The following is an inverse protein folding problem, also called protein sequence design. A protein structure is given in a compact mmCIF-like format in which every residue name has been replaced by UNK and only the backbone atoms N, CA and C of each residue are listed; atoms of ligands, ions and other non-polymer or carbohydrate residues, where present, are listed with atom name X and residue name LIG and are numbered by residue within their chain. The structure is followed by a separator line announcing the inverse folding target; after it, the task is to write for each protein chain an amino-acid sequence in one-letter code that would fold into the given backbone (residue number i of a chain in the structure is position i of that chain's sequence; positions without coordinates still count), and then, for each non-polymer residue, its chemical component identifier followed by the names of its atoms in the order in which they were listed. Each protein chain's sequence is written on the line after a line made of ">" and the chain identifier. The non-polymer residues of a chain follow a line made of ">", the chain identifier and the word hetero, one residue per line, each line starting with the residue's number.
data_IF_413814386925
#
_entry.id   IF_413814386925
#
_cell.length_a   1.000
_cell.length_b   1.000
_cell.length_c   1.000
_cell.angle_alpha   90.00
_cell.angle_beta   90.00
_cell.angle_gamma   90.00
#
_symmetry.space_group_name_H-M   'P 1'
#
loop_
_entity.id
_entity.type
_entity.pdbx_description
1 polymer ?
#
# COMPACT_ATOMS: atom_id res chain seq x y z
N UNK A 1 -11.91 -22.54 -9.22
CA UNK A 1 -10.95 -22.78 -8.08
C UNK A 1 -12.51 -21.99 -6.91
N UNK A 2 -12.07 -23.00 -5.60
CA UNK A 2 -12.66 -22.32 -4.75
C UNK A 2 -13.20 -20.74 -4.66
N UNK A 3 -12.21 -20.18 -4.74
CA UNK A 3 -12.76 -18.32 -5.02
C UNK A 3 -14.05 -18.27 -5.77
N UNK A 4 -13.72 -18.51 -7.07
CA UNK A 4 -14.44 -18.40 -8.09
C UNK A 4 -16.30 -19.35 -7.80
N UNK A 5 -16.01 -20.10 -7.17
CA UNK A 5 -17.47 -20.53 -6.37
C UNK A 5 -18.03 -20.01 -5.01
N UNK A 6 -17.33 -19.28 -4.79
CA UNK A 6 -17.84 -17.91 -3.19
C UNK A 6 -18.19 -17.22 -4.12
N UNK A 7 -17.38 -16.41 -5.11
CA UNK A 7 -17.96 -15.41 -5.73
C UNK A 7 -19.16 -15.64 -6.69
N UNK A 8 -18.99 -16.65 -7.05
CA UNK A 8 -20.56 -17.31 -7.61
C UNK A 8 -21.80 -17.20 -6.72
N UNK A 9 -21.73 -18.02 -5.54
CA UNK A 9 -22.28 -17.68 -4.36
C UNK A 9 -22.90 -16.69 -4.04
N UNK A 10 -21.79 -15.74 -3.87
CA UNK A 10 -22.25 -14.22 -3.07
C UNK A 10 -22.89 -13.17 -4.47
N UNK A 11 -22.33 -13.56 -5.68
CA UNK A 11 -23.13 -12.76 -6.73
C UNK A 11 -24.47 -13.21 -6.90
N UNK A 12 -24.53 -14.27 -6.76
CA UNK A 12 -26.11 -15.35 -6.76
C UNK A 12 -27.17 -14.79 -6.16
N UNK A 13 -26.49 -14.42 -4.66
CA UNK A 13 -27.23 -14.04 -3.47
C UNK A 13 -27.95 -12.65 -3.63
N UNK A 14 -26.32 -12.02 -3.86
CA UNK A 14 -27.07 -10.63 -3.62
C UNK A 14 -26.57 -9.54 -5.34
N UNK A 15 -26.57 -10.33 -6.59
CA UNK A 15 -26.79 -9.44 -7.50
C UNK A 15 -28.18 -9.20 -8.15
N UNK A 16 -28.22 -8.59 -8.91
CA UNK A 16 -29.87 -8.27 -9.99
C UNK A 16 -29.31 -7.66 -10.95
N UNK A 17 -30.13 -7.54 -11.80
CA UNK A 17 -29.63 -7.74 -13.42
C UNK A 17 -29.26 -6.44 -13.84
N UNK A 18 -28.77 -5.34 -13.12
CA UNK A 18 -28.31 -4.54 -13.15
C UNK A 18 -26.55 -4.31 -12.55
N UNK A 19 -26.98 -5.00 -11.47
CA UNK A 19 -26.02 -4.77 -10.42
C UNK A 19 -25.17 -6.33 -10.32
N UNK A 20 -23.61 -6.45 -10.39
CA UNK A 20 -23.46 -7.46 -9.58
C UNK A 20 -21.97 -7.19 -8.69
N UNK A 21 -22.58 -7.36 -7.30
CA UNK A 21 -21.78 -7.23 -6.16
C UNK A 21 -19.85 -7.23 -6.32
N UNK A 22 -19.51 -8.89 -6.81
CA UNK A 22 -17.68 -8.91 -6.28
C UNK A 22 -17.76 -9.03 -8.03
N UNK A 23 -16.63 -8.00 -8.94
CA UNK A 23 -16.03 -8.28 -10.25
C UNK A 23 -14.57 -8.49 -10.06
N UNK A 24 -15.02 -9.94 -10.35
CA UNK A 24 -13.21 -10.46 -10.39
C UNK A 24 -12.72 -10.69 -11.50
N UNK A 25 -11.22 -10.16 -11.52
CA UNK A 25 -10.90 -9.65 -12.49
C UNK A 25 -9.55 -10.25 -12.65
N UNK A 26 -9.07 -11.56 -13.67
CA UNK A 26 -8.25 -12.36 -13.00
C UNK A 26 -7.01 -11.91 -14.59
N UNK A 27 -7.07 -10.90 -15.09
CA UNK A 27 -5.81 -10.02 -15.97
C UNK A 27 -4.43 -9.29 -15.55
N UNK A 28 -3.54 -9.37 -16.01
CA UNK A 28 -2.58 -8.24 -15.80
C UNK A 28 -3.38 -6.99 -16.05
N UNK A 29 -2.74 -5.77 -15.65
CA UNK A 29 -3.25 -4.46 -15.68
C UNK A 29 -1.66 -4.32 -15.46
N UNK A 30 -1.95 -2.38 -16.61
CA UNK A 30 -0.59 -1.66 -16.56
C UNK A 30 -0.83 -0.93 -15.09
N UNK A 31 0.56 -0.69 -14.85
CA UNK A 31 0.62 0.36 -13.28
C UNK A 31 -0.80 1.82 -13.39
N UNK A 32 -0.41 2.26 -14.91
CA UNK A 32 -1.65 3.34 -14.99
C UNK A 32 -3.03 2.88 -14.78
N UNK A 33 -3.64 1.82 -14.98
CA UNK A 33 -4.26 1.58 -15.25
C UNK A 33 -4.91 1.35 -13.82
N UNK A 34 -3.94 0.85 -12.76
CA UNK A 34 -4.14 0.24 -11.47
C UNK A 34 -4.30 1.81 -10.36
N UNK A 35 -3.38 2.51 -10.87
CA UNK A 35 -3.32 3.96 -9.87
C UNK A 35 -4.61 4.72 -10.59
N UNK A 36 -5.30 4.09 -11.57
CA UNK A 36 -6.52 4.95 -11.81
C UNK A 36 -7.53 4.50 -11.14
N UNK A 37 -7.76 3.22 -11.21
CA UNK A 37 -8.74 2.11 -10.09
C UNK A 37 -8.03 2.68 -9.10
N UNK A 38 -7.13 2.33 -8.42
CA UNK A 38 -6.96 3.30 -6.76
C UNK A 38 -7.42 4.20 -6.60
N UNK A 39 -7.20 5.58 -7.11
CA UNK A 39 -7.94 7.01 -7.27
C UNK A 39 -9.16 7.19 -7.60
N UNK A 40 -9.86 6.06 -7.92
CA UNK A 40 -11.47 6.39 -7.77
C UNK A 40 -12.03 5.31 -6.46
N UNK A 41 -11.59 4.38 -5.81
CA UNK A 41 -11.42 3.53 -5.43
C UNK A 41 -11.62 4.21 -3.63
N UNK A 42 -13.18 4.09 -2.81
CA UNK A 42 -13.21 4.76 -2.03
C UNK A 42 -12.54 3.52 -0.46
N UNK A 43 -12.38 2.55 -1.04
CA UNK A 43 -12.09 1.63 0.17
C UNK A 43 -11.07 0.87 -0.54
N UNK A 44 -9.65 0.43 -0.31
CA UNK A 44 -8.76 -0.45 -0.43
C UNK A 44 -8.94 -1.93 0.83
N UNK A 45 -9.37 -2.66 0.40
CA UNK A 45 -9.04 -3.69 1.15
C UNK A 45 -8.21 -4.87 1.15
N UNK A 46 -6.73 -4.74 1.83
CA UNK A 46 -5.70 -5.34 1.66
C UNK A 46 -5.63 -6.43 2.58
N UNK A 47 -6.32 -7.74 2.91
CA UNK A 47 -5.77 -8.80 3.69
C UNK A 47 -5.35 -9.58 3.85
N UNK A 48 -4.24 -9.64 3.54
CA UNK A 48 -3.07 -11.08 3.66
C UNK A 48 -2.81 -11.83 4.97
N UNK A 49 -2.90 -12.91 4.97
CA UNK A 49 -2.40 -13.58 5.50
C UNK A 49 -0.99 -13.72 6.43
N UNK A 50 -0.18 -13.22 5.35
CA UNK A 50 1.21 -13.20 5.92
C UNK A 50 1.56 -12.23 4.51
N UNK A 51 2.25 -11.41 4.80
CA UNK A 51 3.07 -10.03 4.06
C UNK A 51 4.17 -9.70 4.43
N UNK A 52 5.47 -10.15 3.68
CA UNK A 52 6.76 -8.92 4.85
C UNK A 52 6.37 -7.66 4.20
N UNK A 53 6.27 -7.22 3.26
CA UNK A 53 5.27 -5.77 2.91
C UNK A 53 4.40 -5.51 1.55
N UNK A 54 3.13 -5.10 2.31
CA UNK A 54 2.47 -4.92 1.07
C UNK A 54 2.24 -3.76 0.45
N UNK A 55 2.89 -3.88 -0.99
CA UNK A 55 3.41 -2.32 -2.09
C UNK A 55 1.51 -1.11 -2.28
N UNK A 56 1.00 -2.81 -2.67
CA UNK A 56 -0.37 -2.31 -3.49
C UNK A 56 -1.21 -1.67 -1.98
N UNK A 57 -0.93 -1.92 -1.13
CA UNK A 57 -1.45 -1.00 0.41
C UNK A 57 -0.81 0.33 -0.11
N UNK A 58 0.59 0.62 -0.04
CA UNK A 58 1.14 1.81 -0.19
C UNK A 58 1.04 2.53 -1.84
N UNK A 59 1.20 1.82 -2.92
CA UNK A 59 0.15 2.60 -4.14
C UNK A 59 -1.21 2.87 -3.90
N UNK A 60 -2.07 2.18 -3.36
CA UNK A 60 -3.68 2.70 -3.21
C UNK A 60 -3.32 4.04 -2.34
N UNK A 61 -2.43 4.05 -0.94
CA UNK A 61 -2.49 5.25 -0.42
C UNK A 61 -1.81 6.79 -1.58
N UNK A 62 -1.00 6.60 -2.04
CA UNK A 62 -0.20 7.50 -2.88
C UNK A 62 -1.05 7.82 -3.93
N UNK A 63 -1.73 7.31 -4.26
CA UNK A 63 -2.62 7.32 -5.31
C UNK A 63 -3.96 8.51 -5.49
N UNK A 64 -4.60 8.57 -3.78
CA UNK A 64 -5.45 9.19 -3.18
C UNK A 64 -5.39 10.52 -3.68
N UNK A 65 -6.38 11.34 -3.73
CA UNK A 65 -6.74 12.59 -3.51
C UNK A 65 -6.43 13.14 -2.40
N UNK A 66 -5.77 13.89 -1.73
CA UNK A 66 -5.86 14.49 -0.20
C UNK A 66 -6.65 15.14 0.02
N UNK A 67 -7.28 16.10 -1.49
CA UNK A 67 -9.13 16.66 -0.52
C UNK A 67 -9.88 15.35 -0.52
N UNK A 68 -10.07 14.56 -1.04
CA UNK A 68 -10.89 13.26 -0.82
C UNK A 68 -10.61 11.84 -0.67
N UNK A 69 -9.43 11.79 -0.16
CA UNK A 69 -8.88 10.36 0.07
C UNK A 69 -9.84 8.87 0.84
N UNK A 70 -9.62 7.84 -0.18
CA UNK A 70 -10.43 7.09 0.71
C UNK A 70 -9.75 5.99 1.71
N UNK A 71 -9.86 5.04 2.02
CA UNK A 71 -9.89 4.49 3.18
C UNK A 71 -9.07 3.34 3.06
N UNK A 72 -7.96 2.78 3.86
CA UNK A 72 -7.42 1.57 3.81
C UNK A 72 -7.60 0.54 4.98
N UNK A 73 -8.16 -0.27 4.66
CA UNK A 73 -8.26 -1.46 5.70
C UNK A 73 -6.92 -2.49 5.19
N UNK A 74 -6.29 -3.06 6.37
CA UNK A 74 -5.24 -3.50 6.26
C UNK A 74 -5.25 -4.62 7.56
N UNK A 75 -4.69 -5.81 6.92
CA UNK A 75 -4.10 -6.91 7.80
C UNK A 75 -2.94 -6.57 8.58
N UNK A 76 -3.08 -6.80 9.80
CA UNK A 76 -2.05 -6.57 10.71
C UNK A 76 -0.97 -7.50 10.66
N UNK A 77 -0.97 -8.47 9.85
CA UNK A 77 -0.30 -9.35 9.37
C UNK A 77 0.57 -9.05 7.83
N UNK A 78 0.22 -7.69 7.49
CA UNK A 78 1.13 -7.31 6.60
C UNK A 78 2.31 -5.90 7.14
N UNK A 79 3.22 -6.59 6.27
CA UNK A 79 4.62 -5.83 7.03
C UNK A 79 4.37 -4.41 6.99
N UNK A 80 3.45 -3.62 6.34
CA UNK A 80 2.88 -2.18 6.16
C UNK A 80 1.88 -1.83 7.05
N UNK A 81 1.77 -2.71 8.00
CA UNK A 81 0.70 -2.21 8.92
C UNK A 81 1.45 -1.75 9.96
N UNK A 82 3.20 -1.42 10.67
CA UNK A 82 3.84 -0.43 10.73
C UNK A 82 4.01 0.91 10.33
N UNK A 83 3.59 0.98 9.48
CA UNK A 83 4.10 2.05 8.30
C UNK A 83 2.70 3.50 8.59
N UNK A 84 1.41 2.45 8.64
CA UNK A 84 0.64 3.13 7.96
C UNK A 84 -0.48 3.19 9.30
N UNK A 85 -0.12 3.32 10.39
CA UNK A 85 -1.19 3.50 11.42
C UNK A 85 -2.53 4.26 11.50
N UNK A 86 -2.74 5.26 10.35
CA UNK A 86 -4.00 5.58 9.54
C UNK A 86 -4.66 4.91 9.12
N UNK A 87 -4.38 3.27 8.76
CA UNK A 87 -5.46 2.51 8.15
C UNK A 87 -6.23 1.62 9.24
N UNK A 88 -7.17 1.35 9.28
CA UNK A 88 -8.00 0.08 10.15
C UNK A 88 -7.19 -1.03 9.74
N UNK A 89 -6.60 -1.20 10.82
CA UNK A 89 -5.73 -2.70 10.82
C UNK A 89 -7.26 -4.04 11.55
N UNK A 90 -7.04 -4.73 10.54
CA UNK A 90 -7.62 -5.76 11.01
C UNK A 90 -7.26 -7.02 11.12
N UNK A 91 -7.93 -8.18 11.49
CA UNK A 91 -7.08 -9.80 11.35
C UNK A 91 -8.35 -10.50 10.56
N UNK A 92 -7.39 -10.68 9.37
CA UNK A 92 -8.14 -11.59 8.20
C UNK A 92 -9.45 -12.52 8.77
N UNK A 93 -8.31 -13.26 10.30
CA UNK A 93 -9.14 -14.65 10.40
C UNK A 93 -10.80 -14.07 10.67
N UNK A 94 -10.88 -13.31 11.80
CA UNK A 94 -12.41 -12.66 11.99
C UNK A 94 -13.08 -11.95 10.87
N UNK A 95 -13.88 -12.66 10.21
CA UNK A 95 -14.76 -11.78 9.33
C UNK A 95 -15.51 -10.77 9.23
N UNK A 96 -16.23 -11.20 10.72
CA UNK A 96 -16.98 -10.22 11.26
C UNK A 96 -16.56 -8.67 11.53
N UNK A 97 -15.14 -8.93 12.04
CA UNK A 97 -14.23 -7.88 12.39
C UNK A 97 -13.55 -7.10 10.85
N UNK A 98 -13.59 -7.48 9.87
CA UNK A 98 -12.93 -7.32 8.51
C UNK A 98 -14.43 -6.50 7.96
N UNK A 99 -15.49 -7.40 7.80
CA UNK A 99 -16.77 -6.83 7.51
C UNK A 99 -17.37 -5.26 8.32
N UNK A 100 -17.00 -5.32 9.95
CA UNK A 100 -17.58 -3.87 10.51
C UNK A 100 -16.03 -2.76 9.99
N UNK A 101 -15.00 -3.57 9.71
CA UNK A 101 -13.92 -2.31 9.14
C UNK A 101 -14.30 -1.78 7.95
N UNK A 102 -15.23 -2.93 7.14
CA UNK A 102 -15.09 -2.46 5.56
C UNK A 102 -16.35 -1.31 6.43
N UNK A 103 -17.75 -1.25 6.38
CA UNK A 103 -18.85 -0.70 6.99
C UNK A 103 -18.04 0.57 7.78
N UNK A 104 -17.42 0.39 8.14
CA UNK A 104 -16.64 1.71 8.82
C UNK A 104 -16.49 2.76 7.60
N UNK A 105 -15.43 2.02 6.88
CA UNK A 105 -14.23 2.82 5.89
C UNK A 105 -15.04 3.28 5.21
N UNK A 106 -16.69 3.09 4.51
CA UNK A 106 -17.27 3.39 3.61
C UNK A 106 -17.94 4.77 4.16
N UNK A 107 -18.49 4.42 5.51
CA UNK A 107 -19.53 5.33 6.28
C UNK A 107 -18.28 6.22 7.15
N UNK A 108 -16.66 6.53 6.64
CA UNK A 108 -16.31 7.58 7.49
C UNK A 108 -16.16 8.86 6.95
N UNK A 109 -16.31 9.91 7.77
CA UNK A 109 -16.55 11.32 7.30
C UNK A 109 -15.16 12.03 6.63
N UNK A 110 -15.42 12.58 5.63
CA UNK A 110 -13.65 13.14 5.28
C UNK A 110 -12.99 13.91 5.99
N UNK A 111 -13.13 14.58 6.86
CA UNK A 111 -12.40 15.10 7.89
C UNK A 111 -11.85 13.88 8.70
N UNK A 112 -12.18 12.84 9.29
CA UNK A 112 -11.52 11.53 9.71
C UNK A 112 -10.24 11.24 8.79
N UNK A 113 -11.36 10.94 7.33
CA UNK A 113 -10.61 10.37 5.96
C UNK A 113 -9.66 11.12 5.92
N UNK A 114 -9.49 12.65 5.83
CA UNK A 114 -7.88 13.33 5.27
C UNK A 114 -6.85 13.33 6.74
N UNK A 115 -7.37 13.35 7.86
CA UNK A 115 -6.62 13.13 8.91
C UNK A 115 -5.63 11.35 9.34
N UNK A 116 -6.35 10.70 8.92
CA UNK A 116 -6.02 9.50 8.65
C UNK A 116 -4.53 9.42 7.31
N UNK A 117 -5.28 9.47 6.49
CA UNK A 117 -4.25 9.58 4.73
C UNK A 117 -3.25 10.91 5.06
N UNK A 118 -3.16 11.92 5.86
CA UNK A 118 -2.32 13.15 5.73
C UNK A 118 -1.14 12.61 6.24
N UNK A 119 -0.79 12.26 7.29
CA UNK A 119 0.29 11.69 7.83
C UNK A 119 0.84 10.28 7.46
N UNK A 120 0.12 9.22 6.94
CA UNK A 120 0.49 8.08 6.29
C UNK A 120 1.04 8.54 4.92
N UNK A 121 0.77 9.36 4.01
CA UNK A 121 0.90 9.67 2.78
C UNK A 121 2.89 10.85 3.15
N UNK A 122 2.60 11.57 4.32
CA UNK A 122 3.82 12.62 4.28
C UNK A 122 5.09 11.00 4.96
N UNK A 123 4.35 10.20 5.36
CA UNK A 123 5.31 8.74 5.78
C UNK A 123 5.66 8.07 4.53
N UNK A 124 5.33 7.89 3.81
CA UNK A 124 5.28 7.11 2.35
C UNK A 124 6.17 7.56 1.55
N UNK A 125 5.76 9.53 1.29
CA UNK A 125 7.02 10.45 0.69
C UNK A 125 8.25 10.50 1.37
N UNK A 126 8.67 10.23 2.74
CA UNK A 126 9.61 10.39 3.43
C UNK A 126 10.47 8.94 3.37
N UNK A 127 9.72 8.51 3.16
CA UNK A 127 10.43 6.58 3.05
C UNK A 127 9.73 5.98 1.91
N UNK A 128 10.67 6.50 0.58
CA UNK A 128 10.56 6.12 -0.31
C UNK A 128 11.66 5.04 -0.95
N UNK A 129 11.86 3.80 -2.20
CA UNK A 129 12.92 2.82 -1.98
C UNK A 129 14.32 3.74 -2.50
N UNK A 130 14.16 5.07 -2.98
CA UNK A 130 15.76 5.08 -2.96
C UNK A 130 16.45 5.19 -1.36
N UNK A 131 15.25 5.87 -0.12
CA UNK A 131 15.75 6.25 0.55
C UNK A 131 16.31 4.95 1.25
N UNK A 132 15.39 3.80 0.98
CA UNK A 132 15.53 2.22 1.70
C UNK A 132 16.78 2.04 1.30
N UNK A 133 17.57 2.01 0.20
CA UNK A 133 18.23 1.44 -0.93
C UNK A 133 19.53 1.92 0.09
N UNK A 134 19.85 3.34 0.24
CA UNK A 134 20.22 3.80 0.83
C UNK A 134 21.05 3.88 2.32
N UNK A 135 19.62 3.30 3.23
CA UNK A 135 19.83 3.19 4.43
C UNK A 135 20.38 2.04 4.39
N UNK A 136 19.87 1.11 3.82
CA UNK A 136 20.77 -0.62 3.81
C UNK A 136 22.09 -0.39 3.52
N UNK A 137 22.32 0.30 2.46
CA UNK A 137 23.87 0.69 1.56
C UNK A 137 24.83 0.55 3.32
N UNK A 138 24.36 2.01 3.67
CA UNK A 138 24.96 2.74 4.84
C UNK A 138 25.05 1.31 5.90
N UNK A 139 23.88 0.92 6.02
CA UNK A 139 24.26 0.21 7.19
C UNK A 139 25.00 -1.27 6.98
N UNK A 140 25.13 -1.88 5.82
CA UNK A 140 26.12 -2.79 5.27
C UNK A 140 27.21 -2.53 5.54
N UNK A 141 27.90 -1.27 5.50
CA UNK A 141 29.30 -0.52 5.47
C UNK A 141 29.74 -0.08 6.72
N UNK A 142 28.53 0.44 7.71
CA UNK A 142 28.98 0.48 8.83
C UNK A 142 29.41 -0.82 9.21
N UNK A 143 28.65 -2.09 9.11
CA UNK A 143 29.25 -3.03 9.70
C UNK A 143 30.15 -3.87 8.80
N UNK A 144 30.83 -3.38 7.93
CA UNK A 144 31.59 -4.31 6.95
C UNK A 144 33.01 -3.56 6.83
N UNK A 145 34.55 -4.06 6.90
CA UNK A 145 35.40 -3.50 5.96
C UNK A 145 35.61 -3.49 4.97
N UNK A 146 34.86 -2.79 4.12
CA UNK A 146 35.00 -2.59 3.27
C UNK A 146 34.82 -1.33 1.97
N UNK A 147 35.00 -0.42 2.08
CA UNK A 147 35.29 0.98 0.92
C UNK A 147 34.87 -0.11 -0.53
N UNK A 148 35.48 -0.85 -0.96
CA UNK A 148 35.40 -1.26 -2.09
C UNK A 148 34.01 -1.97 -2.76
N UNK A 149 32.94 -2.25 -1.80
CA UNK A 149 31.31 -2.55 -1.86
C UNK A 149 30.90 -0.94 -2.32
N UNK A 150 31.34 -0.27 -1.72
CA UNK A 150 30.45 1.38 -1.24
C UNK A 150 30.62 1.98 -2.94
N UNK A 151 32.01 2.03 -3.87
CA UNK A 151 32.20 2.27 -5.18
C UNK A 151 31.64 1.77 -5.95
N UNK A 152 31.48 0.24 -6.29
CA UNK A 152 30.68 -0.68 -7.08
C UNK A 152 29.19 -0.40 -7.08
N UNK A 153 28.74 0.09 -5.81
CA UNK A 153 26.93 0.18 -6.07
C UNK A 153 26.40 1.50 -6.36
N UNK A 154 27.38 2.69 -5.78
CA UNK A 154 26.93 3.61 -6.34
C UNK A 154 27.43 4.05 -7.33
N UNK A 155 28.12 3.52 -8.47
CA UNK A 155 28.37 3.39 -9.78
C UNK A 155 26.72 2.47 -10.23
N UNK A 156 26.42 1.35 -9.76
CA UNK A 156 25.10 0.60 -9.93
C UNK A 156 23.86 1.58 -10.33
N UNK A 157 24.34 2.72 -9.01
CA UNK A 157 22.52 3.25 -8.97
C UNK A 157 23.12 4.81 -9.46
N UNK A 158 24.22 5.04 -10.08
CA UNK A 158 24.39 6.46 -10.55
C UNK A 158 24.65 7.68 -9.90
N UNK A 159 25.06 6.99 -8.40
CA UNK A 159 25.02 8.11 -7.07
C UNK A 159 26.86 8.52 -7.34
N UNK A 160 27.21 9.86 -7.81
CA UNK A 160 28.38 10.18 -8.35
C UNK A 160 29.40 10.49 -7.08
N UNK A 161 30.37 10.75 -6.74
CA UNK A 161 31.45 11.12 -5.29
C UNK A 161 31.14 12.44 -4.87
N UNK A 162 31.13 13.00 -5.69
CA UNK A 162 31.48 14.99 -5.94
C UNK A 162 29.98 15.70 -5.49
N UNK A 163 29.95 15.94 -4.16
CA UNK A 163 29.63 16.90 -3.17
C UNK A 163 28.96 16.70 -1.97
N UNK A 164 29.46 18.12 -1.25
CA UNK A 164 29.06 18.15 0.18
C UNK A 164 26.62 18.52 0.03
N UNK A 165 26.34 18.67 1.36
CA UNK A 165 25.16 18.17 1.58
C UNK A 165 23.95 18.58 0.53
N UNK A 166 23.43 16.88 0.15
CA UNK A 166 22.56 16.41 -0.85
C UNK A 166 21.97 17.72 -1.33
N UNK A 167 22.15 18.83 -2.62
CA UNK A 167 20.76 19.37 -2.97
C UNK A 167 20.60 19.35 -4.38
N UNK A 168 19.69 18.82 -4.55
CA UNK A 168 19.69 17.99 -6.11
C UNK A 168 18.07 18.53 -6.74
N UNK A 169 17.49 19.35 -8.20
CA UNK A 169 16.39 19.65 -8.74
C UNK A 169 15.96 18.51 -9.15
#
# INVERSE_FOLDING_TARGET
>A
SELTALIGKVNGQYGDPAWTPIRYVNRSHSRTVLAGLYRAAHVAMVTPLRDGMNLVAKEYLAAQDPEDPGVLVLSQFAGAAKELPGALIVNPHEADAVAAALKRALEMPLAERRERHAPMLEHLLENDVRKWAEDYLATLVEGAPTRRLLEGIRALFGVSSENGPLAFR
#
